data_IF_440518947734
#
_entry.id   IF_440518947734
#
_cell.length_a   1.000
_cell.length_b   1.000
_cell.length_c   1.000
_cell.angle_alpha   90.00
_cell.angle_beta   90.00
_cell.angle_gamma   90.00
#
_symmetry.space_group_name_H-M   'P 1'
#
loop_
_entity.id
_entity.type
_entity.pdbx_description
1 polymer ?
#
# COMPACT_ATOMS: atom_id res chain seq x y z
N UNK A 1 -34.22 11.80 -3.35
CA UNK A 1 -33.31 12.93 -2.88
C UNK A 1 -33.09 12.43 -1.47
N UNK A 2 -32.25 11.35 -1.26
CA UNK A 2 -32.08 11.04 0.49
C UNK A 2 -30.68 10.93 0.78
N UNK A 3 -30.49 12.08 1.65
CA UNK A 3 -29.28 12.44 2.09
C UNK A 3 -28.83 11.36 2.73
N UNK A 4 -27.61 10.93 2.62
CA UNK A 4 -26.64 9.90 3.06
C UNK A 4 -26.14 10.54 4.37
N UNK A 5 -26.45 10.07 5.61
CA UNK A 5 -26.08 10.77 6.88
C UNK A 5 -24.95 9.99 7.01
N UNK A 6 -23.62 10.82 6.90
CA UNK A 6 -22.58 10.26 7.84
C UNK A 6 -22.79 9.69 9.31
N UNK A 7 -21.93 8.04 8.82
CA UNK A 7 -22.10 7.02 9.73
C UNK A 7 -21.36 7.48 11.17
N UNK A 8 -21.53 8.31 12.22
CA UNK A 8 -20.81 8.59 13.13
C UNK A 8 -21.11 7.35 13.99
N UNK A 9 -20.45 6.26 14.53
CA UNK A 9 -20.81 5.29 15.39
C UNK A 9 -19.37 4.14 15.64
N UNK A 10 -18.27 5.03 16.75
CA UNK A 10 -17.38 3.96 17.30
C UNK A 10 -18.47 4.07 18.71
N UNK A 11 -18.36 3.19 18.87
CA UNK A 11 -18.98 2.42 20.07
C UNK A 11 -17.88 2.14 21.07
N UNK A 12 -17.74 3.14 22.11
CA UNK A 12 -17.50 2.16 23.19
C UNK A 12 -15.97 2.67 23.58
N UNK A 13 -15.10 3.62 22.95
CA UNK A 13 -13.95 4.32 23.98
C UNK A 13 -13.80 5.11 24.79
N UNK A 14 -13.65 4.52 26.72
CA UNK A 14 -13.81 4.74 27.36
C UNK A 14 -12.68 6.36 27.38
N UNK A 15 -12.84 6.97 27.38
CA UNK A 15 -11.56 8.14 26.96
C UNK A 15 -10.95 8.51 28.87
N UNK A 16 -9.99 7.50 28.86
CA UNK A 16 -9.55 7.48 30.26
C UNK A 16 -8.24 8.51 29.90
N UNK A 17 -8.59 10.16 30.56
CA UNK A 17 -8.27 11.15 29.79
C UNK A 17 -6.76 11.47 31.12
N UNK A 18 -6.64 10.51 32.00
CA UNK A 18 -5.51 10.46 32.73
C UNK A 18 -4.90 9.05 31.98
N UNK A 19 -4.59 8.57 31.17
CA UNK A 19 -3.38 7.58 30.82
C UNK A 19 -2.71 8.33 29.41
N UNK A 20 -1.31 8.36 29.92
CA UNK A 20 -0.23 8.72 29.56
C UNK A 20 0.45 7.86 28.33
N UNK A 21 -0.44 7.13 27.65
CA UNK A 21 -0.72 6.39 26.52
C UNK A 21 -1.96 6.46 25.64
N UNK A 22 -1.47 6.96 24.01
CA UNK A 22 -2.31 7.18 23.64
C UNK A 22 -2.26 5.76 22.27
N UNK A 23 -3.12 5.23 22.35
CA UNK A 23 -3.52 4.51 20.61
C UNK A 23 -2.75 4.98 19.27
N UNK A 24 -2.07 4.39 18.45
CA UNK A 24 -1.73 4.74 17.31
C UNK A 24 -2.81 5.23 16.17
N UNK A 25 -4.00 4.80 16.70
CA UNK A 25 -5.48 5.13 16.19
C UNK A 25 -5.75 6.07 16.60
N UNK A 26 -5.99 6.42 17.71
CA UNK A 26 -6.64 7.64 18.30
C UNK A 26 -5.24 9.12 17.77
N UNK A 27 -3.97 8.50 17.58
CA UNK A 27 -3.07 9.48 17.55
C UNK A 27 -3.40 10.03 15.53
N UNK A 28 -3.88 8.69 14.89
CA UNK A 28 -3.93 9.21 13.64
C UNK A 28 -5.10 10.24 13.23
N UNK A 29 -6.25 10.09 14.65
CA UNK A 29 -8.01 10.42 14.30
C UNK A 29 -7.34 12.08 14.51
N UNK A 30 -6.56 12.11 15.61
CA UNK A 30 -6.11 13.66 16.31
C UNK A 30 -4.95 14.11 14.94
N UNK A 31 -4.07 13.56 13.72
CA UNK A 31 -3.96 14.21 12.56
C UNK A 31 -4.44 14.47 11.50
N UNK A 32 -5.59 13.45 11.28
CA UNK A 32 -6.91 13.51 10.45
C UNK A 32 -7.70 14.76 10.77
N UNK A 33 -8.06 15.19 11.63
CA UNK A 33 -8.95 16.50 12.68
C UNK A 33 -8.11 17.45 12.72
N UNK A 34 -6.73 17.45 12.42
CA UNK A 34 -5.81 18.64 12.16
C UNK A 34 -5.51 19.52 13.66
N UNK A 35 -5.21 18.46 14.87
CA UNK A 35 -5.26 18.77 16.11
C UNK A 35 -4.03 19.41 16.21
N UNK A 36 -3.61 20.42 17.02
CA UNK A 36 -2.35 20.78 17.23
C UNK A 36 -1.49 20.69 18.27
N UNK A 37 -1.02 19.07 17.94
CA UNK A 37 -0.29 18.03 18.33
C UNK A 37 1.02 18.41 18.44
N UNK A 38 2.22 17.98 19.07
CA UNK A 38 3.71 18.44 19.03
C UNK A 38 4.22 16.77 19.03
N UNK A 39 4.94 16.53 18.48
CA UNK A 39 5.28 15.45 18.21
C UNK A 39 6.68 15.29 18.27
N UNK A 40 7.16 14.40 19.34
CA UNK A 40 8.53 14.50 19.65
C UNK A 40 9.27 12.56 19.82
N UNK A 41 10.19 12.53 18.86
CA UNK A 41 11.27 11.28 18.68
C UNK A 41 12.71 11.48 20.19
N UNK A 42 12.32 10.81 20.45
CA UNK A 42 13.19 10.18 21.80
C UNK A 42 14.33 8.89 21.11
N UNK A 43 14.14 8.72 20.29
CA UNK A 43 15.16 7.75 19.70
C UNK A 43 16.47 8.76 19.12
N UNK A 44 17.54 7.75 18.51
CA UNK A 44 18.71 8.35 18.00
C UNK A 44 18.30 9.36 16.61
N UNK A 45 19.32 10.18 16.51
CA UNK A 45 18.87 11.06 15.22
C UNK A 45 18.82 10.34 13.98
N UNK A 46 19.84 9.28 13.92
CA UNK A 46 20.60 7.79 12.82
C UNK A 46 18.88 6.80 12.70
N UNK A 47 18.16 7.43 14.38
CA UNK A 47 17.22 5.92 13.94
C UNK A 47 15.66 6.59 13.26
N UNK A 48 16.05 8.34 13.66
CA UNK A 48 14.62 9.17 12.73
C UNK A 48 15.42 9.38 11.62
N UNK A 49 15.69 9.47 11.08
CA UNK A 49 16.47 9.70 9.38
C UNK A 49 16.23 8.16 8.81
N UNK A 50 16.38 7.07 8.93
CA UNK A 50 16.21 6.01 9.09
C UNK A 50 14.37 5.58 8.60
N UNK A 51 13.78 6.36 9.85
CA UNK A 51 12.42 6.19 9.74
C UNK A 51 11.52 7.03 10.83
N UNK A 52 10.70 7.44 10.53
CA UNK A 52 9.87 8.31 11.63
C UNK A 52 8.75 8.46 11.51
N UNK A 53 7.72 9.16 12.03
CA UNK A 53 6.27 9.00 12.15
C UNK A 53 6.16 10.51 11.08
N UNK A 54 5.74 10.48 9.87
CA UNK A 54 5.45 11.23 8.75
C UNK A 54 4.15 11.21 8.05
N UNK A 55 3.19 12.39 8.44
CA UNK A 55 2.03 12.05 8.31
C UNK A 55 1.42 13.79 7.58
N UNK A 56 1.11 13.46 6.39
CA UNK A 56 -0.15 14.76 5.95
C UNK A 56 0.85 15.82 6.14
N UNK A 57 -0.24 17.09 6.58
CA UNK A 57 0.16 18.20 6.69
C UNK A 57 1.17 18.18 8.41
N UNK A 58 1.49 17.07 9.11
CA UNK A 58 2.22 17.37 10.23
C UNK A 58 4.03 17.48 10.00
N UNK A 59 4.16 18.89 10.58
CA UNK A 59 5.72 19.39 10.41
C UNK A 59 6.04 17.58 10.70
N UNK A 60 7.62 17.57 10.65
CA UNK A 60 8.72 16.52 10.68
C UNK A 60 8.87 16.09 12.46
N UNK A 61 9.06 15.52 13.09
CA UNK A 61 9.30 15.62 14.51
C UNK A 61 10.28 15.89 15.05
N UNK A 62 10.09 16.61 16.63
CA UNK A 62 11.83 16.78 16.51
C UNK A 62 12.46 15.88 17.66
N UNK A 63 13.85 15.61 17.07
CA UNK A 63 14.33 14.71 17.46
C UNK A 63 15.11 15.00 19.08
N UNK A 64 14.96 14.38 20.05
CA UNK A 64 15.58 14.85 21.48
C UNK A 64 15.95 13.41 21.99
N UNK A 65 17.02 12.73 21.76
CA UNK A 65 17.25 11.49 22.73
C UNK A 65 17.00 11.62 24.32
N UNK A 66 16.27 10.15 24.58
CA UNK A 66 15.83 10.05 25.91
C UNK A 66 17.15 10.58 27.12
N UNK A 67 18.34 10.12 26.88
CA UNK A 67 19.48 10.46 27.79
C UNK A 67 19.39 12.08 27.60
N UNK A 68 19.23 12.59 26.82
CA UNK A 68 19.65 14.37 27.11
C UNK A 68 18.45 15.16 27.10
N UNK A 69 17.00 14.64 27.71
CA UNK A 69 15.68 15.29 27.38
C UNK A 69 15.32 15.92 28.61
N UNK A 70 16.18 15.59 29.50
CA UNK A 70 16.03 16.53 30.95
C UNK A 70 16.95 17.48 31.20
N UNK A 71 17.96 18.06 30.21
CA UNK A 71 18.91 18.86 29.83
C UNK A 71 17.41 20.47 29.72
N UNK A 72 18.26 21.08 30.24
CA UNK A 72 17.72 23.08 30.29
C UNK A 72 17.47 23.56 28.92
N UNK A 73 18.44 22.89 28.06
CA UNK A 73 18.77 22.97 26.19
C UNK A 73 17.48 22.11 25.68
N UNK A 74 17.18 20.97 25.80
CA UNK A 74 16.22 19.86 25.55
C UNK A 74 15.00 20.73 26.12
N UNK A 75 14.36 20.66 27.31
CA UNK A 75 12.96 21.23 27.88
C UNK A 75 12.98 22.36 27.22
N UNK A 76 13.92 23.39 26.84
CA UNK A 76 13.62 24.41 25.99
C UNK A 76 12.83 24.95 24.80
N UNK A 77 13.08 23.20 24.13
CA UNK A 77 12.35 23.34 22.56
C UNK A 77 11.03 22.73 22.92
N UNK A 78 10.50 22.14 23.92
CA UNK A 78 9.09 21.63 23.87
C UNK A 78 8.38 22.42 24.85
N UNK A 79 7.61 22.52 23.39
CA UNK A 79 5.98 23.47 23.51
C UNK A 79 5.23 22.99 25.07
N UNK A 80 4.97 24.21 25.92
CA UNK A 80 4.15 23.73 27.14
C UNK A 80 2.76 24.10 26.79
N UNK A 81 2.71 24.56 25.78
CA UNK A 81 1.10 24.75 26.07
C UNK A 81 0.26 24.05 24.91
N UNK A 82 1.10 23.13 24.12
CA UNK A 82 0.62 21.70 23.47
C UNK A 82 0.97 20.26 24.04
N UNK A 83 -0.51 19.59 24.04
CA UNK A 83 0.16 18.22 23.79
C UNK A 83 1.27 17.64 23.19
N UNK A 84 2.22 16.88 23.88
CA UNK A 84 3.33 16.38 23.49
C UNK A 84 2.68 14.91 23.31
N UNK A 85 3.34 14.27 21.99
CA UNK A 85 3.62 12.99 21.55
C UNK A 85 4.34 12.13 21.19
N UNK A 86 5.03 11.63 22.46
CA UNK A 86 6.29 10.68 22.57
C UNK A 86 6.33 9.67 21.60
N UNK A 87 7.26 9.28 21.25
CA UNK A 87 7.09 7.65 20.31
C UNK A 87 9.05 7.40 20.49
N UNK A 88 9.46 6.40 20.29
CA UNK A 88 10.61 5.23 20.30
C UNK A 88 10.13 4.39 19.19
N UNK A 89 10.75 3.54 19.40
CA UNK A 89 10.91 1.64 18.52
C UNK A 89 10.05 1.37 19.10
N UNK A 90 9.72 0.88 20.27
CA UNK A 90 8.84 0.03 20.81
C UNK A 90 8.06 0.40 21.77
N UNK A 91 7.52 1.73 22.05
CA UNK A 91 7.17 2.25 23.19
C UNK A 91 8.00 2.35 24.87
N UNK A 92 8.99 1.94 24.77
CA UNK A 92 9.78 2.18 26.45
C UNK A 92 10.38 3.02 26.99
N UNK A 93 11.25 3.67 25.93
CA UNK A 93 11.93 4.60 25.84
C UNK A 93 11.37 6.17 26.28
N UNK A 94 9.88 6.08 25.17
CA UNK A 94 9.04 7.29 25.04
C UNK A 94 8.11 6.63 26.10
N UNK A 95 7.92 5.77 26.97
CA UNK A 95 7.21 5.78 28.24
C UNK A 95 7.77 6.08 29.31
N UNK A 96 8.95 6.16 29.37
CA UNK A 96 10.36 7.01 30.61
C UNK A 96 10.25 8.34 29.96
N UNK A 97 10.63 8.97 28.34
CA UNK A 97 10.25 10.29 28.58
C UNK A 97 8.97 10.79 29.13
N UNK A 98 7.49 10.13 28.73
CA UNK A 98 6.68 10.76 28.79
C UNK A 98 6.32 11.00 30.75
N UNK A 99 6.50 10.04 31.17
CA UNK A 99 6.68 10.05 32.74
C UNK A 99 7.54 11.21 33.26
N UNK A 100 8.65 11.67 32.29
CA UNK A 100 10.16 13.05 32.84
C UNK A 100 8.89 14.33 32.99
N UNK A 101 8.79 14.15 31.62
CA UNK A 101 7.62 15.52 31.28
C UNK A 101 6.57 15.37 31.85
N UNK A 102 5.85 14.89 32.14
CA UNK A 102 4.81 14.62 32.86
C UNK A 102 4.92 15.48 34.75
N UNK A 103 6.15 14.74 35.14
CA UNK A 103 6.50 14.85 36.69
C UNK A 103 7.01 16.28 36.45
N UNK A 104 7.28 17.20 35.09
CA UNK A 104 7.50 18.44 34.72
C UNK A 104 6.08 19.49 34.36
N UNK A 105 5.33 18.92 34.40
CA UNK A 105 3.78 19.82 34.05
C UNK A 105 3.50 19.78 32.87
N UNK A 106 3.99 18.96 31.70
CA UNK A 106 3.86 19.10 30.16
C UNK A 106 2.37 18.00 30.22
N UNK A 107 1.87 18.27 29.54
CA UNK A 107 0.36 17.93 28.98
C UNK A 107 1.40 16.69 27.66
N UNK A 108 1.59 15.77 28.32
CA UNK A 108 2.20 14.60 27.17
C UNK A 108 1.61 13.23 27.32
N UNK A 109 1.50 12.18 26.52
CA UNK A 109 1.35 11.17 25.92
C UNK A 109 2.16 10.52 25.05
N UNK A 110 2.79 8.84 25.75
CA UNK A 110 3.21 7.85 24.48
C UNK A 110 2.35 7.25 23.34
N UNK A 111 2.99 7.11 22.17
CA UNK A 111 2.31 6.30 21.14
C UNK A 111 2.77 4.78 22.03
N UNK A 112 1.42 4.27 22.01
CA UNK A 112 1.50 2.96 22.12
C UNK A 112 2.26 1.81 21.24
N UNK A 113 3.08 0.80 21.91
CA UNK A 113 4.08 0.23 20.76
C UNK A 113 4.94 0.93 19.82
N UNK A 114 5.23 2.60 20.12
CA UNK A 114 5.78 3.33 19.47
C UNK A 114 5.76 3.26 17.73
N UNK A 115 7.48 3.08 17.46
CA UNK A 115 6.87 2.76 15.75
C UNK A 115 6.16 1.69 15.37
N UNK A 116 6.67 0.85 15.92
CA UNK A 116 6.35 -0.76 15.73
C UNK A 116 5.02 -0.45 15.71
N UNK A 117 4.34 -0.10 17.03
CA UNK A 117 2.73 0.07 16.95
C UNK A 117 2.62 0.97 15.59
N UNK A 118 2.77 2.60 15.24
CA UNK A 118 2.45 3.12 14.30
C UNK A 118 2.71 2.45 13.07
N UNK A 119 3.81 1.18 12.77
CA UNK A 119 3.65 0.40 11.48
C UNK A 119 2.48 -0.17 10.97
N UNK A 120 1.53 -0.33 12.13
CA UNK A 120 0.15 -1.60 11.46
C UNK A 120 -0.91 -0.37 11.40
N UNK A 121 -0.46 1.07 11.36
CA UNK A 121 -1.71 1.67 10.63
C UNK A 121 -2.07 1.68 9.15
N UNK A 122 -3.17 1.57 8.83
CA UNK A 122 -3.95 2.01 7.89
C UNK A 122 -4.45 3.17 7.28
N UNK A 123 -4.69 3.86 5.98
CA UNK A 123 -5.63 4.78 5.68
C UNK A 123 -6.47 3.89 4.45
N UNK A 124 -7.34 4.29 4.37
CA UNK A 124 -9.04 3.62 3.28
C UNK A 124 -9.29 4.46 2.71
N UNK A 125 -8.63 4.60 1.49
CA UNK A 125 -9.53 5.28 0.02
C UNK A 125 -10.49 4.82 -0.58
N UNK A 126 -11.43 5.29 -0.96
CA UNK A 126 -12.59 4.75 -2.04
C UNK A 126 -11.44 5.45 -3.60
N UNK A 127 -11.58 4.54 -4.42
CA UNK A 127 -11.39 4.52 -5.67
C UNK A 127 -12.60 5.03 -6.48
N UNK A 128 -13.04 6.54 -6.61
CA UNK A 128 -14.26 6.52 -7.58
C UNK A 128 -14.22 5.52 -9.27
N UNK A 129 -15.19 5.37 -8.90
CA UNK A 129 -15.71 4.41 -9.74
C UNK A 129 -17.60 4.85 -10.63
N UNK A 130 -17.96 4.52 -11.75
CA UNK A 130 -19.50 5.46 -11.77
C UNK A 130 -20.20 4.62 -11.13
N UNK A 131 -21.30 5.08 -10.51
CA UNK A 131 -22.06 4.82 -9.06
C UNK A 131 -23.03 3.18 -9.51
N UNK A 132 -23.27 3.72 -11.00
CA UNK A 132 -23.92 2.16 -11.70
C UNK A 132 -23.00 1.19 -12.13
N UNK A 133 -22.35 1.60 -11.51
CA UNK A 133 -21.28 0.13 -11.58
C UNK A 133 -21.96 -0.68 -10.71
N UNK A 134 -21.61 -2.23 -10.74
CA UNK A 134 -21.57 -2.77 -9.29
C UNK A 134 -20.30 -3.82 -8.95
N UNK A 135 -19.36 -2.80 -9.11
CA UNK A 135 -17.57 -2.55 -8.25
C UNK A 135 -17.81 -1.76 -7.48
N UNK A 136 -16.90 -2.30 -6.29
CA UNK A 136 -16.42 -1.16 -5.45
C UNK A 136 -14.74 -1.21 -5.48
N UNK A 137 -14.04 -0.23 -5.42
CA UNK A 137 -12.49 -0.74 -5.42
C UNK A 137 -12.14 0.18 -4.15
N UNK A 138 -11.74 -0.38 -3.20
CA UNK A 138 -10.88 0.40 -2.02
C UNK A 138 -9.10 0.42 -2.13
N UNK A 139 -8.24 1.56 -2.39
CA UNK A 139 -6.90 1.56 -1.75
C UNK A 139 -6.67 1.25 -0.72
N UNK A 140 -5.83 0.53 0.04
CA UNK A 140 -5.60 0.64 1.68
C UNK A 140 -4.13 0.73 1.41
N UNK A 141 -3.69 1.61 2.23
CA UNK A 141 -2.42 2.46 2.49
C UNK A 141 -1.96 2.08 3.64
N UNK A 142 -0.72 1.41 4.00
CA UNK A 142 0.29 1.46 5.29
C UNK A 142 0.91 2.68 5.17
N UNK A 143 0.37 3.40 5.89
CA UNK A 143 1.29 4.95 6.30
C UNK A 143 2.50 5.17 6.65
N UNK A 144 3.24 4.11 7.48
CA UNK A 144 4.44 4.29 7.43
C UNK A 144 5.30 3.71 6.72
N UNK A 145 4.75 2.93 5.49
CA UNK A 145 5.92 2.46 5.06
C UNK A 145 5.33 2.67 3.34
N UNK A 146 4.11 3.17 3.30
CA UNK A 146 3.44 3.75 1.88
C UNK A 146 3.65 2.17 0.65
N UNK A 147 3.35 1.30 1.59
CA UNK A 147 2.85 0.40 0.63
C UNK A 147 0.99 0.28 0.60
N UNK A 148 0.60 -0.46 -0.52
CA UNK A 148 -0.26 -0.24 -1.08
C UNK A 148 -0.65 -1.20 -1.26
N UNK A 149 -2.55 -2.32 -0.53
CA UNK A 149 -3.05 -3.00 -1.14
C UNK A 149 -4.64 -2.33 -1.67
N UNK A 150 -4.79 -3.46 -2.51
CA UNK A 150 -6.13 -3.03 -3.09
C UNK A 150 -7.33 -4.08 -2.94
N UNK A 151 -8.62 -3.73 -2.83
CA UNK A 151 -9.89 -4.44 -2.24
C UNK A 151 -10.85 -4.08 -4.01
N UNK A 152 -11.04 -5.53 -4.14
CA UNK A 152 -11.91 -4.73 -5.24
C UNK A 152 -13.41 -5.92 -5.33
N UNK A 153 -14.20 -5.62 -5.01
CA UNK A 153 -15.57 -6.30 -4.70
C UNK A 153 -16.83 -5.57 -5.42
N UNK A 154 -17.44 -7.08 -5.98
CA UNK A 154 -18.81 -7.12 -6.43
C UNK A 154 -19.58 -7.03 -5.61
N UNK A 155 -20.51 -6.07 -6.28
CA UNK A 155 -22.13 -5.50 -4.78
C UNK A 155 -22.82 -6.27 -5.19
N UNK A 156 -22.75 -7.15 -6.60
CA UNK A 156 -23.69 -8.22 -6.65
C UNK A 156 -23.64 -9.37 -6.55
N UNK A 157 -22.11 -10.08 -6.19
CA UNK A 157 -21.99 -11.29 -5.97
C UNK A 157 -21.80 -11.40 -4.42
N UNK A 158 -21.36 -10.12 -3.74
CA UNK A 158 -21.14 -10.56 -2.47
C UNK A 158 -19.70 -11.19 -2.65
N UNK A 159 -18.77 -10.93 -3.43
CA UNK A 159 -17.55 -11.42 -3.48
C UNK A 159 -16.36 -10.25 -3.64
N UNK A 160 -15.06 -10.49 -2.96
CA UNK A 160 -13.92 -9.58 -3.13
C UNK A 160 -12.51 -10.34 -3.70
N UNK A 161 -11.97 -9.88 -4.32
CA UNK A 161 -10.85 -9.91 -4.86
C UNK A 161 -9.83 -9.10 -4.35
N UNK A 162 -8.58 -9.13 -3.48
CA UNK A 162 -7.87 -8.81 -2.80
C UNK A 162 -6.13 -8.17 -3.53
N UNK A 163 -5.58 -7.89 -3.77
CA UNK A 163 -4.54 -7.23 -4.20
C UNK A 163 -3.21 -7.20 -2.92
N UNK A 164 -2.22 -7.41 -3.54
CA UNK A 164 -0.75 -7.02 -2.74
C UNK A 164 -1.27 -6.82 -1.02
N UNK A 165 -2.03 -7.82 -0.78
CA UNK A 165 -2.05 -8.19 0.96
C UNK A 165 -1.02 -8.10 1.92
N UNK A 166 -0.98 -7.03 2.69
CA UNK A 166 0.57 -6.52 3.76
C UNK A 166 -0.43 -7.99 5.02
N UNK A 167 0.29 -8.28 5.86
CA UNK A 167 0.46 -9.27 6.94
C UNK A 167 -0.42 -8.54 8.21
N UNK A 168 -0.81 -7.23 8.43
CA UNK A 168 -1.28 -7.16 9.19
C UNK A 168 -2.64 -6.00 9.02
N UNK A 169 -3.00 -6.21 7.50
CA UNK A 169 -4.27 -5.62 6.57
C UNK A 169 -5.30 -6.23 7.64
N UNK A 170 -5.48 -7.42 8.34
CA UNK A 170 -7.04 -8.39 8.18
C UNK A 170 -7.91 -8.00 8.89
N UNK A 171 -7.63 -6.88 9.73
CA UNK A 171 -8.22 -5.85 10.78
C UNK A 171 -9.17 -4.87 9.85
N UNK A 172 -8.25 -4.60 8.87
CA UNK A 172 -9.17 -3.18 7.49
C UNK A 172 -9.96 -3.69 7.04
N UNK A 173 -9.49 -5.30 6.69
CA UNK A 173 -10.18 -6.33 5.46
C UNK A 173 -11.84 -6.45 6.03
N UNK A 174 -11.44 -7.07 7.37
CA UNK A 174 -12.56 -7.53 7.94
C UNK A 174 -13.67 -6.58 7.97
N UNK A 175 -13.46 -5.34 8.78
CA UNK A 175 -14.02 -3.92 8.73
C UNK A 175 -15.04 -3.53 7.62
N UNK A 176 -14.31 -3.56 6.57
CA UNK A 176 -14.87 -3.47 5.26
C UNK A 176 -15.96 -4.52 4.15
N UNK A 177 -15.11 -6.03 4.75
CA UNK A 177 -16.03 -7.13 4.02
C UNK A 177 -17.56 -7.04 4.95
N UNK A 178 -17.48 -6.93 6.62
CA UNK A 178 -18.35 -7.19 7.08
C UNK A 178 -19.71 -5.86 7.23
N UNK A 179 -19.47 -4.93 6.73
CA UNK A 179 -19.97 -3.62 6.44
C UNK A 179 -20.88 -3.85 5.33
N UNK A 180 -19.87 -4.45 4.45
CA UNK A 180 -20.91 -4.70 2.77
C UNK A 180 -21.29 -5.84 2.66
N UNK A 181 -21.05 -6.85 3.55
CA UNK A 181 -21.13 -8.08 3.65
C UNK A 181 -20.88 -8.78 2.34
N UNK A 182 -19.05 -9.20 2.41
CA UNK A 182 -18.45 -9.33 1.20
C UNK A 182 -17.88 -10.95 1.67
N UNK A 183 -17.36 -11.39 1.11
CA UNK A 183 -16.41 -12.63 1.49
C UNK A 183 -15.09 -12.67 0.17
N UNK A 184 -14.03 -13.02 0.91
CA UNK A 184 -13.30 -13.00 -0.14
C UNK A 184 -13.16 -14.18 -1.35
N UNK A 185 -13.26 -14.15 -2.55
CA UNK A 185 -12.87 -15.15 -2.87
C UNK A 185 -11.18 -15.42 -3.15
N UNK A 186 -10.23 -14.68 -3.78
CA UNK A 186 -8.79 -14.66 -4.16
C UNK A 186 -8.39 -13.54 -3.32
N UNK A 187 -6.98 -13.45 -3.23
CA UNK A 187 -5.64 -13.06 -3.10
C UNK A 187 -4.62 -13.30 -3.67
N UNK A 188 -4.16 -11.86 -4.58
CA UNK A 188 -3.25 -11.91 -5.76
C UNK A 188 -2.24 -11.25 -5.15
N UNK A 189 -0.96 -11.33 -5.58
CA UNK A 189 -0.21 -11.13 -5.47
C UNK A 189 0.73 -10.53 -6.96
N UNK A 190 1.06 -9.08 -7.00
CA UNK A 190 2.02 -8.95 -8.06
C UNK A 190 3.13 -9.46 -9.07
N UNK A 191 3.86 -9.43 -7.13
CA UNK A 191 5.18 -10.22 -7.15
C UNK A 191 5.63 -10.50 -6.29
N UNK A 192 7.16 -11.20 -6.20
CA UNK A 192 7.75 -11.31 -4.56
C UNK A 192 7.76 -9.98 -4.14
N UNK A 193 7.35 -9.58 -3.29
CA UNK A 193 7.87 -7.98 -2.50
C UNK A 193 9.37 -8.52 -1.49
N UNK A 194 9.81 -7.31 -1.99
CA UNK A 194 10.87 -7.22 -1.18
C UNK A 194 11.36 -6.36 0.47
N UNK A 195 9.90 -5.61 0.19
CA UNK A 195 10.37 -4.57 1.14
C UNK A 195 9.40 -4.53 2.51
N UNK A 196 8.39 -5.69 2.29
CA UNK A 196 7.20 -6.25 3.71
C UNK A 196 7.00 -7.53 3.30
N UNK A 197 6.49 -8.58 3.89
CA UNK A 197 5.86 -9.99 4.54
C UNK A 197 4.81 -9.40 3.34
N UNK A 198 4.37 -10.36 2.30
CA UNK A 198 3.07 -10.77 1.75
C UNK A 198 2.07 -11.59 2.81
N UNK A 199 1.04 -11.18 2.74
CA UNK A 199 0.03 -10.99 3.47
C UNK A 199 -0.92 -11.78 2.97
N UNK A 200 -0.60 -12.68 1.87
CA UNK A 200 -1.78 -13.43 1.03
C UNK A 200 -2.05 -14.40 1.48
N UNK A 201 -1.34 -15.37 2.36
CA UNK A 201 -0.86 -16.50 2.86
C UNK A 201 -2.04 -16.87 4.07
N UNK A 202 -1.81 -15.54 5.01
CA UNK A 202 -2.26 -15.61 6.07
C UNK A 202 -4.12 -14.87 5.78
N UNK A 203 -4.62 -14.27 4.67
CA UNK A 203 -5.52 -13.74 4.35
C UNK A 203 -6.50 -14.86 3.52
N UNK A 204 -5.80 -15.39 2.81
CA UNK A 204 -6.48 -16.42 2.53
C UNK A 204 -6.67 -17.80 3.31
N UNK A 205 -6.17 -17.75 4.26
CA UNK A 205 -6.07 -19.24 5.17
C UNK A 205 -7.79 -18.40 6.33
N UNK A 206 -7.57 -17.41 6.66
CA UNK A 206 -9.11 -16.74 7.42
C UNK A 206 -9.77 -16.62 6.59
N UNK A 207 -9.96 -16.34 5.12
CA UNK A 207 -11.09 -16.10 4.54
C UNK A 207 -11.37 -17.56 3.65
N UNK A 208 -10.71 -18.59 3.73
CA UNK A 208 -11.34 -20.02 2.64
C UNK A 208 -11.06 -19.73 1.41
N UNK A 209 -10.26 -18.53 0.89
CA UNK A 209 -9.84 -18.08 -0.39
C UNK A 209 -8.08 -18.69 -1.02
N UNK A 210 -8.32 -18.84 -2.44
CA UNK A 210 -7.11 -19.02 -2.95
C UNK A 210 -5.92 -17.89 -2.89
N UNK A 211 -5.14 -18.60 -3.28
CA UNK A 211 -3.46 -17.57 -3.33
C UNK A 211 -3.06 -17.48 -4.60
N UNK A 212 -3.18 -16.26 -5.31
CA UNK A 212 -3.37 -16.31 -6.84
C UNK A 212 -1.22 -15.53 -7.14
N UNK A 213 -0.61 -16.46 -7.91
CA UNK A 213 0.67 -15.76 -8.05
C UNK A 213 0.92 -16.09 -9.12
N UNK A 214 2.08 -15.07 -9.66
CA UNK A 214 2.94 -15.39 -11.18
C UNK A 214 3.53 -16.36 -11.37
N UNK A 215 3.27 -17.45 -12.40
CA UNK A 215 4.43 -18.38 -12.77
C UNK A 215 5.31 -17.61 -13.34
N UNK A 216 6.01 -16.86 -13.62
CA UNK A 216 6.97 -16.17 -13.90
C UNK A 216 8.16 -16.33 -12.66
N UNK A 217 7.67 -15.86 -11.43
CA UNK A 217 8.61 -15.64 -10.53
C UNK A 217 9.18 -17.15 -9.49
N UNK A 218 9.96 -17.05 -9.40
CA UNK A 218 10.45 -18.17 -8.75
C UNK A 218 10.15 -18.48 -7.38
N UNK A 219 9.04 -18.76 -7.39
CA UNK A 219 8.34 -19.45 -6.41
C UNK A 219 9.16 -20.89 -5.69
N UNK A 220 9.14 -21.47 -4.16
CA UNK A 220 9.73 -22.82 -3.87
C UNK A 220 8.59 -23.62 -4.45
N UNK A 221 8.72 -24.20 -5.33
CA UNK A 221 6.91 -25.42 -6.26
C UNK A 221 7.29 -26.31 -4.75
N UNK A 222 7.67 -27.07 -3.99
CA UNK A 222 7.24 -27.69 -3.02
C UNK A 222 5.98 -27.12 -2.05
N UNK A 223 6.09 -25.88 -2.34
CA UNK A 223 5.07 -25.04 -1.08
C UNK A 223 3.70 -25.21 -1.93
N UNK A 224 3.74 -24.91 -3.18
CA UNK A 224 2.44 -24.84 -4.05
C UNK A 224 2.17 -26.21 -4.35
N UNK A 225 2.59 -26.83 -4.15
CA UNK A 225 1.93 -28.97 -4.40
C UNK A 225 1.58 -29.43 -3.62
N UNK A 226 1.50 -28.59 -2.14
CA UNK A 226 0.69 -29.47 -1.41
C UNK A 226 -0.75 -29.03 -1.12
N UNK A 227 -1.94 -30.04 -0.94
CA UNK A 227 -3.47 -30.19 -0.66
C UNK A 227 -3.82 -29.96 0.20
N UNK A 228 -2.82 -28.67 0.96
CA UNK A 228 -3.08 -27.37 1.74
C UNK A 228 -3.38 -26.50 1.77
N UNK A 229 -4.53 -25.69 2.81
CA UNK A 229 -5.05 -24.52 3.21
C UNK A 229 -3.58 -23.79 2.96
N UNK A 230 -3.83 -22.76 2.67
CA UNK A 230 -4.67 -22.12 1.48
C UNK A 230 -4.49 -23.15 0.27
N UNK A 231 -5.46 -22.83 -1.06
CA UNK A 231 -5.25 -23.10 -2.38
C UNK A 231 -3.95 -22.43 -3.00
N UNK A 232 -3.36 -22.70 -3.88
CA UNK A 232 -2.48 -21.82 -4.73
C UNK A 232 -2.47 -22.51 -5.90
N UNK A 233 -2.99 -21.10 -6.90
CA UNK A 233 -2.83 -21.24 -8.35
C UNK A 233 -2.13 -20.01 -9.19
N UNK A 234 -0.99 -20.71 -9.76
CA UNK A 234 0.01 -19.93 -10.75
C UNK A 234 -0.92 -19.53 -11.73
N UNK A 235 -0.51 -18.29 -12.27
CA UNK A 235 -1.26 -17.29 -13.32
C UNK A 235 0.22 -17.28 -14.26
N UNK A 236 -0.64 -17.07 -15.94
CA UNK A 236 0.00 -16.69 -16.75
C UNK A 236 -0.47 -15.59 -17.60
N UNK A 237 0.46 -14.56 -17.89
CA UNK A 237 -0.33 -13.46 -19.10
C UNK A 237 -1.31 -13.70 -19.83
N UNK A 238 -1.90 -12.76 -19.96
CA UNK A 238 -3.56 -12.75 -20.74
C UNK A 238 -4.90 -13.89 -19.92
N UNK A 239 -4.53 -14.62 -18.25
CA UNK A 239 -5.54 -15.02 -17.98
C UNK A 239 -6.30 -14.16 -17.42
N UNK A 240 -7.66 -14.57 -17.41
CA UNK A 240 -8.78 -13.35 -17.10
C UNK A 240 -9.70 -14.09 -15.14
N UNK A 241 -9.74 -12.81 -14.59
CA UNK A 241 -10.39 -13.61 -13.96
C UNK A 241 -11.66 -12.83 -13.39
N UNK A 242 -12.74 -13.81 -13.30
CA UNK A 242 -13.81 -12.94 -13.45
C UNK A 242 -13.53 -12.71 -11.78
N UNK A 243 -14.57 -11.17 -11.76
CA UNK A 243 -15.05 -10.40 -10.34
C UNK A 243 -16.42 -10.88 -10.03
N UNK A 244 -17.19 -10.94 -10.65
CA UNK A 244 -18.45 -11.06 -10.88
C UNK A 244 -19.73 -9.62 -11.87
N UNK A 245 -20.95 -10.22 -12.28
CA UNK A 245 -21.36 -8.67 -12.73
C UNK A 245 -21.00 -8.77 -14.21
N UNK A 246 -19.77 -9.54 -14.61
CA UNK A 246 -19.04 -9.58 -16.01
C UNK A 246 -18.20 -8.72 -16.22
N UNK A 247 -17.41 -8.51 -15.01
CA UNK A 247 -16.11 -8.13 -14.96
C UNK A 247 -14.77 -8.94 -14.79
N UNK A 248 -13.88 -8.76 -15.36
CA UNK A 248 -12.71 -9.15 -15.15
C UNK A 248 -11.54 -8.54 -14.91
N UNK A 249 -10.52 -8.73 -14.54
CA UNK A 249 -9.02 -8.35 -14.08
C UNK A 249 -8.40 -9.25 -14.82
N UNK A 250 -7.58 -8.96 -15.93
CA UNK A 250 -6.98 -9.50 -16.89
C UNK A 250 -5.36 -9.76 -16.63
N UNK A 251 -4.47 -10.83 -16.03
CA UNK A 251 -2.86 -10.10 -15.81
C UNK A 251 -1.95 -9.92 -17.08
N UNK A 252 -1.70 -8.90 -16.98
CA UNK A 252 -0.18 -8.37 -17.83
C UNK A 252 1.09 -8.88 -17.07
N UNK A 253 1.79 -9.50 -17.88
CA UNK A 253 3.40 -10.04 -17.68
C UNK A 253 3.83 -8.65 -17.61
N UNK A 254 4.43 -7.88 -16.78
CA UNK A 254 5.41 -6.67 -16.85
C UNK A 254 6.20 -6.56 -16.29
N UNK A 255 7.47 -7.47 -16.45
CA UNK A 255 9.08 -7.73 -15.83
C UNK A 255 9.94 -6.46 -15.59
N UNK A 256 10.60 -6.58 -14.89
CA UNK A 256 11.50 -5.65 -15.01
C UNK A 256 11.97 -5.00 -13.25
N UNK A 257 10.90 -4.87 -12.52
CA UNK A 257 10.84 -4.83 -11.14
C UNK A 257 11.29 -6.24 -10.70
N UNK A 258 10.71 -7.05 -10.56
CA UNK A 258 11.01 -8.47 -11.07
C UNK A 258 10.87 -8.94 -12.41
N UNK A 259 10.99 -10.96 -12.10
CA UNK A 259 11.19 -11.11 -13.61
C UNK A 259 9.48 -11.59 -13.90
N UNK A 260 8.61 -11.54 -12.63
CA UNK A 260 7.65 -12.52 -12.40
C UNK A 260 6.87 -11.32 -12.03
N UNK A 261 6.75 -10.13 -12.48
CA UNK A 261 6.24 -8.75 -11.96
C UNK A 261 5.00 -9.17 -12.93
N UNK A 262 3.77 -8.73 -11.90
CA UNK A 262 2.32 -9.04 -13.13
C UNK A 262 1.45 -7.51 -12.80
N UNK A 263 0.99 -6.90 -13.35
CA UNK A 263 0.02 -6.09 -13.67
C UNK A 263 -1.09 -6.45 -13.56
N UNK A 264 -2.26 -5.89 -13.39
CA UNK A 264 -3.91 -6.33 -13.11
C UNK A 264 -4.77 -5.35 -14.00
N UNK A 265 -5.32 -5.73 -15.00
CA UNK A 265 -5.90 -4.78 -15.96
C UNK A 265 -7.47 -5.11 -15.06
N UNK A 266 -8.24 -4.06 -14.97
CA UNK A 266 -9.34 -3.69 -15.08
C UNK A 266 -10.19 -2.78 -16.14
N UNK A 267 -11.02 -3.63 -17.30
CA UNK A 267 -11.71 -2.68 -18.12
C UNK A 267 -13.24 -3.04 -17.89
N UNK A 268 -13.59 -1.47 -17.84
CA UNK A 268 -15.01 -1.37 -17.65
C UNK A 268 -15.45 -0.67 -18.92
N UNK A 269 -16.55 -1.37 -19.40
CA UNK A 269 -17.17 -0.92 -20.85
C UNK A 269 -18.49 -0.57 -20.43
N UNK A 270 -18.99 0.74 -20.47
CA UNK A 270 -20.63 1.51 -20.65
C UNK A 270 -20.75 1.55 -21.97
N UNK A 271 -22.33 1.25 -22.29
CA UNK A 271 -23.10 1.53 -23.57
C UNK A 271 -24.31 2.47 -22.99
N UNK A 272 -24.18 3.21 -23.64
CA UNK A 272 -25.59 3.95 -23.32
C UNK A 272 -27.03 3.84 -23.95
N UNK A 273 -28.11 3.19 -23.76
CA UNK A 273 -29.25 3.14 -24.28
C UNK A 273 -30.14 3.91 -24.02
N UNK A 274 -30.24 5.14 -24.77
CA UNK A 274 -31.31 6.26 -24.06
C UNK A 274 -30.75 6.39 -23.28
N UNK A 275 -31.70 6.96 -21.76
CA UNK A 275 -31.14 7.32 -20.60
C UNK A 275 -30.41 6.80 -19.56
N UNK A 276 -30.54 5.21 -19.57
CA UNK A 276 -29.93 3.95 -19.24
C UNK A 276 -28.45 4.17 -19.46
N UNK A 277 -27.43 3.76 -18.42
CA UNK A 277 -25.83 3.43 -18.85
C UNK A 277 -25.79 1.69 -18.52
N UNK A 278 -25.75 1.02 -19.48
CA UNK A 278 -25.75 -0.63 -19.52
C UNK A 278 -24.70 -1.00 -19.59
N UNK A 279 -23.72 -1.78 -18.76
CA UNK A 279 -22.69 -2.81 -18.55
C UNK A 279 -22.93 -3.45 -19.32
N UNK A 280 -21.98 -3.50 -20.41
CA UNK A 280 -21.74 -4.78 -21.58
C UNK A 280 -20.60 -5.52 -20.81
N UNK A 281 -20.89 -6.69 -20.95
CA UNK A 281 -20.18 -7.97 -20.43
C UNK A 281 -19.31 -7.98 -21.70
N UNK A 282 -17.80 -8.11 -21.54
CA UNK A 282 -16.77 -8.00 -22.70
C UNK A 282 -16.71 -9.21 -22.99
N UNK A 283 -17.26 -9.49 -24.02
CA UNK A 283 -17.12 -10.75 -24.92
C UNK A 283 -15.93 -10.81 -25.91
N UNK A 284 -15.13 -10.05 -26.05
CA UNK A 284 -14.10 -9.75 -26.85
C UNK A 284 -12.87 -10.32 -26.58
N UNK A 285 -11.63 -11.07 -26.97
CA UNK A 285 -10.22 -11.33 -27.07
C UNK A 285 -9.08 -10.61 -27.01
N UNK A 286 -9.49 -8.85 -27.69
CA UNK A 286 -8.73 -8.22 -28.25
C UNK A 286 -8.68 -6.53 -27.56
N UNK A 287 -7.50 -6.11 -27.16
CA UNK A 287 -7.56 -4.61 -27.53
C UNK A 287 -8.36 -3.81 -28.59
N UNK A 288 -9.76 -3.64 -27.83
CA UNK A 288 -10.67 -2.95 -29.05
C UNK A 288 -10.03 -1.74 -29.67
N UNK A 289 -9.41 -2.12 -31.21
CA UNK A 289 -8.71 -0.89 -31.97
C UNK A 289 -9.75 0.55 -32.47
N UNK A 290 -11.30 -0.52 -31.66
CA UNK A 290 -12.33 0.50 -32.21
C UNK A 290 -12.95 1.10 -30.70
N UNK A 291 -12.28 1.15 -29.45
CA UNK A 291 -12.43 1.89 -28.11
C UNK A 291 -13.54 3.15 -28.48
N UNK A 292 -14.21 2.84 -28.64
CA UNK A 292 -15.54 3.71 -28.92
C UNK A 292 -15.84 4.88 -27.82
N UNK A 293 -14.39 5.04 -26.86
CA UNK A 293 -14.60 6.14 -25.81
C UNK A 293 -15.18 6.07 -24.53
N UNK A 294 -15.70 4.56 -24.89
CA UNK A 294 -16.77 4.57 -23.29
C UNK A 294 -16.02 3.19 -22.49
N UNK A 295 -15.15 3.14 -22.41
CA UNK A 295 -14.56 2.28 -21.40
C UNK A 295 -13.71 3.24 -20.84
N UNK A 296 -13.62 2.62 -19.58
CA UNK A 296 -12.74 3.05 -18.12
C UNK A 296 -11.60 1.92 -18.28
N UNK A 297 -10.41 1.96 -17.90
CA UNK A 297 -9.28 1.17 -17.50
C UNK A 297 -8.85 1.35 -16.19
N UNK A 298 -8.62 0.64 -15.39
CA UNK A 298 -8.09 0.53 -14.14
C UNK A 298 -6.72 0.05 -14.30
N UNK A 299 -5.25 0.32 -13.90
CA UNK A 299 -4.22 -0.87 -14.10
C UNK A 299 -3.83 -0.82 -12.32
N UNK A 300 -3.46 -1.73 -11.86
CA UNK A 300 -3.02 -2.24 -10.60
C UNK A 300 -1.30 -3.20 -10.99
N UNK A 301 -0.38 -1.80 -10.55
CA UNK A 301 0.71 -2.07 -11.37
C UNK A 301 1.65 -2.55 -10.67
N UNK A 302 1.13 -3.07 -8.87
CA UNK A 302 2.34 -3.23 -8.49
C UNK A 302 3.85 -2.35 -8.53
N UNK A 303 4.89 -2.95 -8.13
CA UNK A 303 5.86 -1.88 -8.29
C UNK A 303 6.77 -1.88 -9.82
N UNK A 304 5.48 -1.88 -10.74
CA UNK A 304 6.40 -1.38 -12.02
C UNK A 304 6.21 -0.12 -12.23
N UNK A 305 5.23 0.85 -12.46
CA UNK A 305 5.26 2.23 -12.28
C UNK A 305 4.26 2.99 -11.19
N UNK A 306 4.51 3.82 -11.10
CA UNK A 306 4.67 4.75 -9.99
C UNK A 306 3.75 6.37 -10.70
N UNK A 307 3.03 6.70 -9.58
CA UNK A 307 2.26 8.15 -9.84
C UNK A 307 3.95 9.09 -10.32
N UNK A 308 4.74 8.64 -9.63
CA UNK A 308 5.71 9.62 -9.41
C UNK A 308 7.31 9.37 -9.84
N UNK A 309 7.20 8.03 -9.99
CA UNK A 309 8.87 7.30 -10.30
C UNK A 309 8.29 6.33 -11.15
N UNK A 310 9.40 5.24 -11.34
CA UNK A 310 9.83 3.63 -11.71
C UNK A 310 10.29 2.70 -11.03
N UNK A 311 9.48 1.58 -10.55
CA UNK A 311 10.14 0.46 -9.93
C UNK A 311 11.44 0.46 -10.19
N UNK A 312 12.35 -0.21 -8.97
CA UNK A 312 13.73 -0.73 -8.71
C UNK A 312 13.58 -1.65 -9.87
N UNK A 313 15.27 -1.50 -10.37
CA UNK A 313 15.38 -3.11 -11.01
C UNK A 313 16.31 -3.73 -10.69
N UNK A 314 17.18 -3.35 -9.54
CA UNK A 314 18.47 -4.04 -8.68
C UNK A 314 18.19 -5.18 -7.73
N UNK A 315 16.72 -5.53 -7.54
CA UNK A 315 17.09 -6.62 -6.16
C UNK A 315 17.39 -8.04 -6.43
N UNK A 316 17.89 -7.71 -8.04
CA UNK A 316 18.60 -9.56 -7.92
C UNK A 316 19.80 -9.71 -8.54
N UNK A 317 21.19 -8.22 -8.10
CA UNK A 317 21.67 -8.14 -9.05
C UNK A 317 21.85 -8.46 -10.55
N UNK A 318 20.87 -7.76 -10.72
CA UNK A 318 21.01 -7.89 -12.49
C UNK A 318 20.21 -6.66 -12.46
N UNK A 319 20.76 -5.62 -12.31
CA UNK A 319 20.58 -4.31 -12.40
C UNK A 319 20.23 -4.10 -13.98
N UNK A 320 20.94 -3.92 -14.91
CA UNK A 320 20.84 -3.93 -16.27
C UNK A 320 19.89 -4.47 -16.48
N UNK A 321 19.64 -5.75 -16.80
CA UNK A 321 19.03 -6.71 -17.58
C UNK A 321 17.40 -6.45 -17.03
N UNK A 322 17.33 -6.30 -15.92
CA UNK A 322 16.17 -5.54 -15.68
C UNK A 322 15.72 -4.26 -15.91
N UNK A 323 16.26 -2.93 -15.98
CA UNK A 323 16.02 -2.04 -16.53
C UNK A 323 16.27 -2.14 -17.79
N UNK A 324 16.46 -3.11 -18.97
CA UNK A 324 16.11 -3.37 -19.82
C UNK A 324 14.46 -3.52 -20.48
N UNK A 325 14.36 -4.65 -19.25
CA UNK A 325 13.16 -5.40 -19.29
C UNK A 325 12.17 -4.48 -18.67
N UNK A 326 12.49 -3.37 -18.05
CA UNK A 326 11.34 -2.80 -17.52
C UNK A 326 11.35 -1.47 -18.57
N UNK A 327 11.94 -1.31 -19.52
CA UNK A 327 11.71 -0.40 -20.44
C UNK A 327 11.14 -0.53 -21.17
N UNK A 328 11.21 -1.55 -21.64
CA UNK A 328 10.41 -2.48 -22.69
C UNK A 328 8.72 -2.66 -22.08
N UNK A 329 8.71 -3.00 -20.98
CA UNK A 329 7.17 -3.10 -20.14
C UNK A 329 6.78 -1.86 -20.51
N UNK A 330 7.71 -0.60 -19.95
CA UNK A 330 6.89 0.67 -20.40
C UNK A 330 6.62 0.99 -21.90
N UNK A 331 7.59 0.64 -22.82
CA UNK A 331 7.72 1.13 -24.48
C UNK A 331 6.38 -0.18 -24.86
N UNK A 332 6.38 -1.00 -24.90
CA UNK A 332 6.30 -2.43 -25.55
C UNK A 332 4.59 -2.46 -24.82
N UNK A 333 4.31 -2.19 -23.28
CA UNK A 333 3.10 -2.84 -22.81
C UNK A 333 1.87 -1.49 -22.21
N UNK A 334 2.41 -1.19 -21.37
CA UNK A 334 1.99 0.01 -20.16
C UNK A 334 1.42 0.85 -21.14
N UNK A 335 2.60 1.85 -22.34
CA UNK A 335 1.90 3.03 -22.60
C UNK A 335 1.31 2.79 -24.03
N UNK A 336 1.50 1.45 -24.39
CA UNK A 336 0.47 1.07 -25.32
C UNK A 336 -1.30 0.86 -25.11
N UNK A 337 -1.26 1.44 -23.67
CA UNK A 337 -2.97 1.32 -22.65
C UNK A 337 -3.35 2.89 -23.45
N UNK A 338 -4.47 3.07 -23.03
CA UNK A 338 -5.16 4.94 -23.34
C UNK A 338 -4.49 5.43 -22.24
N UNK A 339 -4.30 6.54 -22.83
CA UNK A 339 -4.18 7.81 -22.04
C UNK A 339 -4.63 7.90 -20.65
N UNK A 340 -6.16 7.57 -20.79
CA UNK A 340 -7.22 7.73 -19.47
C UNK A 340 -7.24 6.48 -18.39
N UNK A 341 -6.45 5.51 -18.85
CA UNK A 341 -6.13 4.41 -17.57
C UNK A 341 -5.83 5.28 -16.18
N UNK A 342 -6.57 5.14 -15.44
CA UNK A 342 -5.40 4.95 -14.31
C UNK A 342 -5.17 4.11 -13.68
N UNK A 343 -3.22 4.42 -12.94
CA UNK A 343 -2.56 3.68 -12.16
C UNK A 343 -2.97 3.75 -11.11
N UNK A 344 -2.96 2.37 -10.75
CA UNK A 344 -3.12 1.59 -9.05
C UNK A 344 -2.03 1.33 -8.75
N UNK A 345 -0.68 1.81 -8.44
CA UNK A 345 0.44 1.42 -8.07
C UNK A 345 0.63 0.83 -6.48
N UNK A 346 1.49 -0.45 -6.11
CA UNK A 346 1.91 -0.53 -5.00
C UNK A 346 2.52 0.11 -3.77
N UNK A 347 2.96 1.29 -4.24
CA UNK A 347 3.89 1.83 -3.55
C UNK A 347 3.34 3.35 -3.56
N UNK A 348 3.45 4.49 -2.98
CA UNK A 348 3.77 5.79 -3.37
C UNK A 348 4.81 5.98 -2.11
N UNK A 349 6.00 7.50 -2.74
CA UNK A 349 6.77 8.30 -2.13
C UNK A 349 6.50 9.95 -1.61
N UNK A 350 5.37 9.92 -1.77
CA UNK A 350 4.77 11.09 -1.16
C UNK A 350 3.98 11.00 -0.43
N UNK A 351 3.77 12.50 0.55
CA UNK A 351 2.47 12.36 1.02
C UNK A 351 1.54 12.22 0.49
N UNK A 352 0.34 11.87 1.35
CA UNK A 352 -1.11 11.54 1.05
C UNK A 352 -1.85 11.97 1.71
N UNK A 353 -3.11 12.34 1.18
CA UNK A 353 -4.23 13.24 1.77
C UNK A 353 -4.93 12.05 2.28
N UNK A 354 -5.87 12.21 3.44
CA UNK A 354 -6.67 11.37 4.13
C UNK A 354 -8.09 11.04 3.45
N UNK A 355 -8.11 9.71 3.45
CA UNK A 355 -9.40 9.22 2.60
C UNK A 355 -9.72 9.46 0.87
N UNK A 356 -8.19 10.00 0.23
CA UNK A 356 -8.15 10.40 -1.19
C UNK A 356 -7.35 9.29 -1.50
N UNK A 357 -7.23 8.51 -2.69
CA UNK A 357 -6.64 8.01 -3.05
C UNK A 357 -5.39 8.27 -4.02
N UNK A 358 -4.03 7.90 -3.86
CA UNK A 358 -2.92 8.11 -4.37
C UNK A 358 -3.34 6.88 -5.97
N UNK A 359 -3.30 7.58 -6.90
CA UNK A 359 -3.66 7.70 -8.26
C UNK A 359 -3.06 8.66 -9.02
N UNK A 360 -3.32 8.36 -10.41
CA UNK A 360 -3.08 9.26 -11.48
C UNK A 360 -3.44 8.63 -12.51
N UNK A 361 -3.67 9.28 -14.18
CA UNK A 361 -3.84 8.87 -15.54
C UNK A 361 -2.64 8.73 -15.97
N UNK A 362 -2.68 7.72 -17.19
CA UNK A 362 -1.53 7.16 -17.49
C UNK A 362 -0.82 7.97 -18.67
N UNK A 363 -1.31 8.96 -18.95
CA UNK A 363 -1.21 10.38 -20.46
C UNK A 363 -0.70 10.72 -18.95
N UNK A 364 -0.85 11.59 -17.71
CA UNK A 364 -0.23 12.20 -16.85
C UNK A 364 1.00 11.89 -16.66
N UNK A 365 1.59 10.62 -16.58
CA UNK A 365 2.12 9.92 -16.16
C UNK A 365 3.58 9.92 -16.88
N UNK A 366 3.12 9.68 -18.41
CA UNK A 366 3.50 9.94 -19.67
C UNK A 366 4.73 10.56 -19.79
N UNK A 367 4.03 12.18 -19.20
CA UNK A 367 4.32 13.33 -19.26
C UNK A 367 5.45 13.83 -18.38
N UNK A 368 5.29 12.80 -16.87
CA UNK A 368 5.88 13.23 -16.47
C UNK A 368 7.26 12.70 -16.43
N UNK A 369 7.30 11.01 -16.90
CA UNK A 369 8.15 10.46 -17.26
C UNK A 369 8.97 10.65 -18.41
N UNK A 370 8.31 11.89 -19.67
CA UNK A 370 8.80 11.84 -20.95
C UNK A 370 10.20 12.39 -21.02
N UNK A 371 10.75 13.62 -20.11
CA UNK A 371 11.80 13.45 -20.05
C UNK A 371 13.18 12.45 -19.85
N UNK A 372 12.91 11.24 -19.28
CA UNK A 372 13.64 10.20 -18.89
C UNK A 372 13.43 9.12 -19.84
N UNK A 373 12.22 8.51 -20.46
CA UNK A 373 12.34 7.80 -21.21
C UNK A 373 11.90 7.85 -22.30
N UNK A 374 12.84 8.83 -23.14
CA UNK A 374 12.44 9.37 -24.64
C UNK A 374 13.51 8.26 -25.35
N UNK A 375 14.38 8.07 -24.37
CA UNK A 375 15.31 7.02 -25.05
C UNK A 375 15.79 6.15 -24.20
N UNK A 376 16.24 4.71 -24.89
CA UNK A 376 16.52 3.40 -23.83
C UNK A 376 17.93 4.37 -22.81
N UNK A 377 18.56 4.51 -23.73
CA UNK A 377 19.95 5.11 -22.89
C UNK A 377 19.71 5.94 -21.53
N UNK A 378 19.04 6.76 -21.97
CA UNK A 378 18.14 8.00 -21.40
C UNK A 378 17.68 7.65 -19.90
N UNK A 379 16.92 6.72 -19.90
CA UNK A 379 16.58 6.07 -19.38
C UNK A 379 17.25 4.78 -18.04
N UNK A 380 18.02 3.77 -18.34
CA UNK A 380 18.63 3.30 -18.23
C UNK A 380 19.73 4.24 -17.33
N UNK A 381 20.45 5.27 -18.09
CA UNK A 381 21.64 6.41 -17.30
C UNK A 381 20.38 6.78 -15.76
N UNK A 382 19.07 7.07 -16.07
CA UNK A 382 18.33 7.59 -14.73
C UNK A 382 17.89 6.42 -13.98
N UNK A 383 17.55 5.18 -14.15
CA UNK A 383 17.50 4.40 -13.04
C UNK A 383 19.02 4.16 -12.65
N UNK A 384 19.88 3.66 -13.57
CA UNK A 384 21.06 2.98 -12.72
C UNK A 384 21.42 4.38 -11.83
N UNK A 385 21.50 5.32 -11.89
CA UNK A 385 22.19 6.41 -11.17
C UNK A 385 21.23 6.74 -9.93
N UNK A 386 20.01 6.60 -10.12
CA UNK A 386 18.61 6.93 -9.01
C UNK A 386 18.66 6.29 -7.69
N UNK A 387 19.64 4.96 -8.15
CA UNK A 387 19.28 3.47 -6.90
C UNK A 387 19.44 3.59 -5.95
N UNK A 388 18.56 3.71 -5.02
CA UNK A 388 18.71 4.00 -3.63
C UNK A 388 19.09 2.77 -2.78
N UNK A 389 19.38 2.75 -1.27
CA UNK A 389 19.81 1.69 -0.67
C UNK A 389 18.63 0.59 -0.80
N UNK A 390 19.14 -0.55 -0.71
CA UNK A 390 18.25 -1.75 -0.67
C UNK A 390 17.56 -1.98 0.86
N UNK A 391 16.04 -2.16 0.65
CA UNK A 391 15.24 -2.27 1.55
C UNK A 391 15.77 -3.12 2.98
N UNK A 392 15.90 -2.70 4.31
CA UNK A 392 16.58 -3.26 4.73
C UNK A 392 16.27 -4.34 5.02
N UNK A 393 16.81 -5.79 5.20
CA UNK A 393 16.53 -7.20 5.43
C UNK A 393 15.77 -7.48 4.42
N UNK A 394 15.76 -7.18 3.15
CA UNK A 394 15.37 -7.49 1.57
C UNK A 394 15.63 -8.64 1.19
N UNK A 395 16.81 -9.70 1.72
CA UNK A 395 16.91 -10.69 1.03
C UNK A 395 16.23 -11.67 1.77
N UNK A 396 15.95 -11.27 3.34
CA UNK A 396 15.09 -12.47 3.91
C UNK A 396 13.69 -12.49 3.60
N UNK A 397 13.39 -11.05 3.66
CA UNK A 397 11.67 -10.99 2.87
C UNK A 397 11.97 -11.62 2.15
N UNK A 398 12.57 -11.42 0.55
CA UNK A 398 12.24 -12.18 -0.54
C UNK A 398 12.25 -14.08 -0.07
N UNK A 399 13.36 -14.38 0.42
CA UNK A 399 13.27 -15.70 0.72
C UNK A 399 12.34 -16.27 1.92
N UNK A 400 11.39 -15.28 2.47
CA UNK A 400 10.00 -15.75 3.38
C UNK A 400 9.05 -16.00 2.09
N UNK A 401 8.82 -14.87 1.21
CA UNK A 401 7.63 -14.60 0.13
C UNK A 401 8.16 -15.59 -1.03
N UNK A 402 9.11 -15.97 -1.16
CA UNK A 402 9.61 -17.09 -1.92
C UNK A 402 8.83 -18.36 -1.63
N UNK A 403 8.92 -18.75 -0.37
CA UNK A 403 8.67 -19.72 0.45
C UNK A 403 7.05 -19.72 0.62
N UNK A 404 6.55 -18.85 0.44
CA UNK A 404 4.49 -18.69 1.07
C UNK A 404 4.71 -18.73 1.96
N UNK A 405 5.71 -17.89 3.35
CA UNK A 405 6.05 -18.11 4.32
C UNK A 405 4.61 -17.32 5.44
N UNK A 406 3.82 -17.69 5.98
CA UNK A 406 3.33 -17.39 6.68
C UNK A 406 3.21 -16.26 7.35
N UNK A 407 2.64 -14.58 7.48
CA UNK A 407 3.36 -13.78 8.61
C UNK A 407 3.21 -14.15 10.09
N UNK A 408 2.28 -15.01 10.46
CA UNK A 408 2.38 -15.71 11.94
C UNK A 408 3.48 -16.17 12.06
N UNK A 409 4.38 -16.77 11.71
CA UNK A 409 5.43 -16.82 11.77
C UNK A 409 6.52 -16.46 12.05
N UNK A 410 6.68 -15.10 11.97
CA UNK A 410 8.17 -14.15 12.06
C UNK A 410 7.72 -13.12 13.08
N UNK A 411 8.92 -12.10 13.35
CA UNK A 411 8.20 -11.30 13.63
C UNK A 411 8.29 -9.77 12.62
N UNK A 412 7.43 -9.71 12.17
CA UNK A 412 6.98 -8.52 11.28
C UNK A 412 7.76 -7.17 11.53
N UNK A 413 7.62 -6.68 12.66
CA UNK A 413 8.35 -5.07 13.25
C UNK A 413 9.77 -5.31 12.60
N UNK A 414 10.56 -6.12 13.37
CA UNK A 414 12.02 -6.24 13.12
C UNK A 414 13.05 -6.24 11.69
N UNK A 415 11.62 -6.99 10.82
CA UNK A 415 11.91 -7.95 9.47
C UNK A 415 11.65 -6.05 8.42
N UNK A 416 10.71 -5.66 8.75
CA UNK A 416 10.24 -4.24 7.99
C UNK A 416 10.19 -3.07 8.22
N UNK A 417 11.51 -3.17 9.51
CA UNK A 417 11.59 -1.67 9.70
C UNK A 417 12.77 -0.89 8.97
N UNK A 418 11.95 0.69 8.35
CA UNK A 418 12.79 1.27 7.69
C UNK A 418 11.83 1.68 6.63
N UNK A 419 12.00 2.84 5.79
CA UNK A 419 11.38 3.46 4.38
C UNK A 419 11.15 2.18 4.07
N UNK A 420 9.91 2.86 2.68
CA UNK A 420 9.94 2.00 1.48
C UNK A 420 10.73 2.28 0.81
N UNK A 421 11.62 1.96 -0.26
CA UNK A 421 12.58 1.90 -1.39
C UNK A 421 12.67 1.13 -2.60
N UNK A 422 10.68 1.09 -2.76
CA UNK A 422 10.70 0.17 -4.15
C UNK A 422 10.88 1.06 -5.33
N UNK A 423 10.68 2.25 -5.12
CA UNK A 423 10.35 3.40 -6.08
C UNK A 423 12.25 4.05 -6.80
N UNK A 424 12.24 4.45 -7.67
CA UNK A 424 13.22 5.35 -7.99
C UNK A 424 12.47 6.67 -8.62
#
# INVERSE_FOLDING_TARGET
MNMIKPMTSYNGINDDKNSLVIKPTELKKKMDEGEDIFILDVRSKLEHDLWTISYDNYPDSLVIPVDTLASIESLKQIPKNKEVITFCAHGQRSSMAARTLAALGYNVRTVEGGMAGWSKLYDVAPVDIDSNITLKIWQIRRISKGCMSYVIASTKEKKATIIDATCEIDTVINNLLQENGFTVSRVLDTHIHADHLSGSVRVARKYGSEVTVSSFESYITQQLSREKDPKYRLITAGEKFELGGGFYLEAIHTPGHTDGSMSYLLKIHTVTQGEDIIIQENSGDNFDENDDGNSDYYLFTGDTIFVNGVGRPDLHNKSEDYTNKLYHTYHDVIFNLPDKTIILPAHYSSAFEHEKPVLDSLGSIKQKLAPIIDSKNKFIHFVTSNISPHPMNYEKIVYLNKNLTSCDRVNQADLESGPNSCGI
#
